data_IF_041606859245
#
_entry.id   IF_041606859245
#
_cell.length_a   1.000
_cell.length_b   1.000
_cell.length_c   1.000
_cell.angle_alpha   90.00
_cell.angle_beta   90.00
_cell.angle_gamma   90.00
#
_symmetry.space_group_name_H-M   'P 1'
#
loop_
_entity.id
_entity.type
_entity.pdbx_description
1 polymer ?
#
# COMPACT_ATOMS: atom_id res chain seq x y z
N UNK A 1 -4.82 -19.78 -14.17
CA UNK A 1 -4.60 -21.03 -12.92
C UNK A 1 -3.59 -21.19 -11.79
N UNK A 2 -3.98 -21.48 -11.09
CA UNK A 2 -3.10 -22.01 -9.34
C UNK A 2 -2.66 -20.35 -8.84
N UNK A 3 -4.33 -19.74 -7.95
CA UNK A 3 -3.51 -19.41 -6.79
C UNK A 3 -4.81 -18.99 -6.06
N UNK A 4 -5.25 -20.18 -5.29
CA UNK A 4 -6.65 -20.12 -4.32
C UNK A 4 -6.66 -21.77 -3.41
N UNK A 5 -5.26 -21.76 -3.04
CA UNK A 5 -5.96 -22.34 -1.93
C UNK A 5 -4.67 -21.89 -0.76
N UNK A 6 -5.39 -21.13 0.37
CA UNK A 6 -4.42 -21.23 1.82
C UNK A 6 -5.18 -20.68 2.87
N UNK A 7 -6.96 -20.12 2.62
CA UNK A 7 -7.80 -20.05 3.59
C UNK A 7 -8.73 -21.11 3.81
N UNK A 8 -7.95 -22.66 4.10
CA UNK A 8 -8.84 -23.54 5.06
C UNK A 8 -7.91 -24.41 5.45
N UNK A 9 -8.20 -24.10 6.43
CA UNK A 9 -7.24 -24.61 7.72
C UNK A 9 -7.74 -24.12 9.17
N UNK A 10 -8.70 -23.84 9.26
CA UNK A 10 -9.39 -22.93 10.75
C UNK A 10 -10.73 -23.71 11.06
N UNK A 11 -10.97 -24.53 10.33
CA UNK A 11 -12.55 -24.93 10.79
C UNK A 11 -12.63 -26.56 10.35
N UNK A 12 -11.65 -27.33 11.26
CA UNK A 12 -11.75 -28.66 11.37
C UNK A 12 -11.22 -29.47 12.03
N UNK A 13 -11.34 -29.15 13.59
CA UNK A 13 -11.23 -29.69 14.81
C UNK A 13 -12.49 -29.51 16.03
N UNK A 14 -13.51 -29.57 15.60
CA UNK A 14 -14.71 -29.96 16.64
C UNK A 14 -15.61 -30.80 16.34
N UNK A 15 -15.31 -32.18 16.03
CA UNK A 15 -16.61 -33.09 15.79
C UNK A 15 -15.59 -34.42 15.72
N UNK A 16 -15.75 -35.09 17.00
CA UNK A 16 -15.87 -36.42 17.29
C UNK A 16 -15.23 -36.48 19.26
N UNK A 17 -16.37 -36.69 19.63
CA UNK A 17 -16.39 -37.51 20.87
C UNK A 17 -17.95 -37.77 21.79
N UNK A 18 -18.86 -38.10 21.04
CA UNK A 18 -20.35 -38.31 21.75
C UNK A 18 -20.33 -39.91 21.98
N UNK A 19 -20.26 -40.82 22.68
CA UNK A 19 -21.02 -42.09 23.05
C UNK A 19 -20.71 -42.58 24.40
N UNK A 20 -21.23 -42.43 25.54
CA UNK A 20 -20.73 -43.48 26.55
C UNK A 20 -20.25 -43.33 27.49
N UNK A 21 -20.96 -42.59 28.57
CA UNK A 21 -20.65 -43.16 30.48
C UNK A 21 -20.52 -42.55 31.29
N UNK A 22 -21.56 -42.15 32.22
CA UNK A 22 -21.10 -41.83 34.05
C UNK A 22 -21.66 -40.74 34.36
N UNK A 23 -22.14 -40.43 34.97
CA UNK A 23 -22.30 -39.09 35.43
C UNK A 23 -21.18 -38.82 36.69
N UNK A 24 -20.24 -37.98 36.77
CA UNK A 24 -19.16 -37.35 37.74
C UNK A 24 -18.23 -36.61 37.20
N UNK A 25 -18.64 -35.97 35.71
CA UNK A 25 -17.46 -35.25 35.10
C UNK A 25 -17.79 -33.91 34.79
N UNK A 26 -18.91 -33.78 35.39
CA UNK A 26 -19.32 -32.14 34.96
C UNK A 26 -18.75 -30.84 36.09
N UNK A 27 -18.26 -31.17 36.91
CA UNK A 27 -17.15 -30.00 38.06
C UNK A 27 -16.15 -29.76 37.35
N UNK A 28 -15.59 -31.24 36.69
CA UNK A 28 -14.12 -31.00 36.00
C UNK A 28 -13.66 -29.65 35.11
N UNK A 29 -14.71 -30.14 34.06
CA UNK A 29 -14.64 -29.39 33.06
C UNK A 29 -14.98 -27.55 32.69
N UNK A 30 -15.43 -27.19 33.87
CA UNK A 30 -15.66 -25.92 34.11
C UNK A 30 -14.18 -24.88 34.17
N UNK A 31 -13.71 -25.56 35.00
CA UNK A 31 -12.56 -24.62 35.14
C UNK A 31 -11.26 -25.28 34.22
N UNK A 32 -11.51 -26.09 33.43
CA UNK A 32 -10.32 -26.06 32.26
C UNK A 32 -10.66 -25.06 31.01
N UNK A 33 -12.18 -25.18 30.87
CA UNK A 33 -12.42 -24.19 29.60
C UNK A 33 -12.41 -23.03 30.08
N UNK A 34 -12.32 -22.15 31.21
CA UNK A 34 -12.42 -21.24 31.90
C UNK A 34 -10.87 -20.82 31.80
N UNK A 35 -9.96 -22.18 32.38
CA UNK A 35 -8.57 -21.65 32.01
C UNK A 35 -7.88 -21.60 30.70
N UNK A 36 -8.62 -21.87 29.89
CA UNK A 36 -8.02 -22.12 28.65
C UNK A 36 -8.63 -20.68 27.61
N UNK A 37 -9.65 -20.13 28.34
CA UNK A 37 -10.65 -18.88 27.99
C UNK A 37 -9.67 -17.78 28.09
N UNK A 38 -9.43 -17.61 30.00
CA UNK A 38 -8.41 -16.68 30.17
C UNK A 38 -7.40 -16.97 29.19
N UNK A 39 -6.48 -17.86 29.09
CA UNK A 39 -5.33 -18.10 27.99
C UNK A 39 -5.27 -17.49 26.42
N UNK A 40 -6.67 -17.24 26.01
CA UNK A 40 -6.63 -17.14 24.61
C UNK A 40 -6.89 -15.61 24.57
N UNK A 41 -7.65 -14.78 25.46
CA UNK A 41 -8.24 -13.61 25.77
C UNK A 41 -6.92 -12.36 26.28
N UNK A 42 -5.73 -12.43 25.22
CA UNK A 42 -4.89 -11.30 25.17
C UNK A 42 -5.81 -10.04 25.33
N UNK A 43 -6.36 -9.52 26.50
CA UNK A 43 -7.49 -8.56 26.36
C UNK A 43 -6.52 -7.62 25.31
N UNK A 44 -7.17 -6.71 24.24
CA UNK A 44 -6.96 -5.45 23.83
C UNK A 44 -7.37 -4.52 24.57
N UNK A 45 -6.61 -4.05 25.29
CA UNK A 45 -7.09 -2.75 25.96
C UNK A 45 -6.55 -1.14 25.30
N UNK A 46 -7.63 0.19 25.30
CA UNK A 46 -6.92 1.15 25.06
C UNK A 46 -6.10 1.43 25.95
N UNK A 47 -4.91 1.92 25.29
CA UNK A 47 -3.44 2.64 25.83
C UNK A 47 -2.59 3.82 25.60
N UNK A 48 -1.90 4.41 26.16
CA UNK A 48 -0.92 5.02 25.61
C UNK A 48 0.73 4.61 25.73
N UNK A 49 1.35 4.28 24.39
CA UNK A 49 2.77 4.29 24.71
C UNK A 49 3.50 5.63 24.32
N UNK A 50 4.70 5.79 24.74
CA UNK A 50 5.21 7.03 24.53
C UNK A 50 6.87 6.00 23.75
N UNK A 51 7.19 5.98 22.61
CA UNK A 51 7.99 6.05 22.26
C UNK A 51 9.98 6.51 22.71
N UNK A 52 10.75 6.13 22.21
CA UNK A 52 12.22 6.30 22.84
C UNK A 52 12.22 7.71 22.17
N UNK A 53 12.08 8.00 20.91
CA UNK A 53 12.42 9.18 20.42
C UNK A 53 11.75 10.78 20.98
N UNK A 54 10.65 10.15 21.67
CA UNK A 54 9.28 10.88 22.67
C UNK A 54 8.02 11.19 21.48
N UNK A 55 7.79 9.98 20.44
CA UNK A 55 6.83 9.95 19.89
C UNK A 55 5.33 9.25 20.92
N UNK A 56 4.09 9.70 20.74
CA UNK A 56 3.04 8.91 21.81
C UNK A 56 2.16 8.18 20.66
N UNK A 57 1.69 7.21 20.96
CA UNK A 57 0.57 6.46 20.46
C UNK A 57 -0.72 6.90 21.64
N UNK A 58 -1.51 6.41 20.79
CA UNK A 58 -2.76 6.58 21.58
C UNK A 58 -3.94 5.24 20.58
N UNK A 59 -4.23 4.17 21.81
CA UNK A 59 -5.05 3.30 20.46
C UNK A 59 -4.98 2.23 21.17
N UNK A 60 -5.22 0.77 20.47
CA UNK A 60 -5.32 -0.54 21.05
C UNK A 60 -3.92 -1.51 21.16
N UNK A 61 -3.59 -1.84 22.33
CA UNK A 61 -2.77 -1.93 22.88
C UNK A 61 -2.75 -3.74 23.77
N UNK A 62 -1.73 -4.42 23.13
CA UNK A 62 -1.03 -6.07 23.49
C UNK A 62 -0.32 -6.08 24.45
N UNK A 63 -0.43 -6.24 25.45
CA UNK A 63 0.80 -5.68 26.71
C UNK A 63 0.70 -4.42 26.62
N UNK A 64 2.33 -4.40 26.55
CA UNK A 64 2.57 -2.90 26.35
C UNK A 64 2.70 -2.64 25.21
N UNK A 65 2.31 -2.87 23.98
CA UNK A 65 2.88 -2.57 22.37
C UNK A 65 1.41 -2.25 21.97
N UNK A 66 1.67 -0.81 20.97
CA UNK A 66 0.36 -0.57 20.07
C UNK A 66 0.10 -2.37 19.37
N UNK A 67 -0.95 -2.36 19.17
CA UNK A 67 -1.54 -3.78 18.18
C UNK A 67 -3.00 -3.51 17.94
N UNK A 68 -3.09 -3.50 17.16
CA UNK A 68 -4.45 -2.59 16.37
C UNK A 68 -4.71 -1.45 15.89
N UNK A 69 -6.27 -1.11 15.67
CA UNK A 69 -6.00 0.60 15.88
C UNK A 69 -5.57 1.62 16.61
N UNK A 70 -4.96 2.57 15.90
CA UNK A 70 -4.50 3.57 16.57
C UNK A 70 -4.00 4.74 16.33
N UNK A 71 -3.71 5.76 17.06
CA UNK A 71 -3.03 7.15 16.14
C UNK A 71 -1.36 7.37 17.34
N UNK A 72 -0.73 7.78 16.24
CA UNK A 72 0.82 8.66 16.84
C UNK A 72 1.08 9.96 16.15
N UNK A 73 1.34 10.53 17.14
CA UNK A 73 1.76 12.20 17.01
C UNK A 73 3.11 11.33 16.98
N UNK A 74 4.14 12.08 16.24
CA UNK A 74 5.52 11.75 15.91
C UNK A 74 5.94 13.39 16.53
N UNK A 75 7.35 13.28 17.56
CA UNK A 75 8.06 14.39 17.64
C UNK A 75 8.06 15.62 16.81
N UNK A 76 8.26 15.24 15.37
CA UNK A 76 8.67 16.42 14.80
C UNK A 76 7.37 16.48 14.17
N UNK A 77 6.29 16.46 14.25
CA UNK A 77 4.65 16.93 13.91
C UNK A 77 4.07 16.01 13.07
N UNK A 78 4.94 15.01 12.70
CA UNK A 78 3.75 13.96 11.65
C UNK A 78 2.88 13.28 12.01
N UNK A 79 1.68 12.75 12.11
CA UNK A 79 0.66 11.97 12.48
C UNK A 79 0.73 10.57 11.73
N UNK A 80 0.33 9.59 12.25
CA UNK A 80 -0.11 8.18 11.81
C UNK A 80 -1.16 7.68 12.21
N UNK A 81 -2.50 7.55 11.79
CA UNK A 81 -3.63 7.08 12.39
C UNK A 81 -3.90 5.94 11.38
N UNK A 82 -3.57 4.54 11.90
CA UNK A 82 -3.76 3.46 11.12
C UNK A 82 -3.92 1.98 12.43
N UNK A 83 -3.22 1.23 11.56
CA UNK A 83 -3.26 -0.30 12.08
C UNK A 83 -1.55 -0.67 12.48
N UNK A 84 -1.71 -1.49 13.45
CA UNK A 84 -0.05 -1.66 14.39
C UNK A 84 -0.17 -3.04 14.34
N UNK A 85 0.56 -3.92 14.15
CA UNK A 85 1.15 -4.86 14.76
C UNK A 85 2.60 -5.30 15.33
N UNK A 86 2.24 -5.65 16.40
CA UNK A 86 3.49 -5.39 17.81
C UNK A 86 4.22 -4.52 17.43
N UNK A 87 3.52 -3.05 17.54
CA UNK A 87 4.63 -1.93 17.85
C UNK A 87 4.58 -1.39 16.35
N UNK A 88 4.61 -1.82 15.63
CA UNK A 88 5.19 -1.35 14.18
C UNK A 88 3.90 -1.20 13.22
N UNK A 89 3.90 0.22 12.57
CA UNK A 89 2.32 -0.05 11.58
C UNK A 89 2.30 -1.11 10.74
N UNK A 90 1.50 -1.41 10.50
CA UNK A 90 1.20 -2.41 9.60
C UNK A 90 -0.44 -2.41 8.91
N UNK A 91 -0.88 -3.05 7.96
CA UNK A 91 -2.06 -2.90 7.31
C UNK A 91 -2.07 -1.52 7.22
N UNK A 92 -4.07 -1.11 6.88
CA UNK A 92 -4.31 0.25 6.89
C UNK A 92 -3.86 1.41 7.54
N UNK A 93 -3.57 2.58 6.90
CA UNK A 93 -3.35 3.32 7.87
C UNK A 93 -3.31 4.60 7.24
N UNK A 94 -3.19 6.25 7.42
CA UNK A 94 -2.91 7.68 6.95
C UNK A 94 -1.78 7.89 7.88
N UNK A 95 -1.16 8.67 7.17
CA UNK A 95 0.36 9.38 7.72
C UNK A 95 0.23 10.96 7.20
N UNK A 96 0.22 11.95 7.60
CA UNK A 96 0.15 13.46 7.37
C UNK A 96 1.59 13.72 8.31
N UNK A 97 1.87 14.61 6.87
CA UNK A 97 3.21 15.64 7.28
C UNK A 97 2.47 17.00 7.75
N UNK A 98 3.45 17.67 8.81
CA UNK A 98 2.95 19.09 9.15
C UNK A 98 3.22 20.17 8.15
N UNK A 99 4.03 19.98 6.96
CA UNK A 99 3.31 20.62 5.19
C UNK A 99 1.85 20.33 4.45
N UNK A 100 1.29 19.29 4.99
CA UNK A 100 0.35 19.00 4.57
C UNK A 100 0.63 17.59 3.64
N UNK A 101 1.59 17.16 3.23
CA UNK A 101 1.90 15.79 2.46
C UNK A 101 1.50 15.01 3.04
N UNK A 102 0.59 13.78 2.28
CA UNK A 102 -0.06 12.68 3.28
C UNK A 102 -0.02 11.43 2.12
N UNK A 103 0.40 10.19 3.09
CA UNK A 103 -0.27 8.81 2.38
C UNK A 103 -1.11 8.09 2.61
N UNK A 104 -2.18 7.51 1.95
CA UNK A 104 -3.37 6.78 2.63
C UNK A 104 -2.67 5.67 1.91
N UNK A 105 -2.74 4.29 2.06
CA UNK A 105 -2.62 2.87 2.49
C UNK A 105 -1.79 2.27 2.89
N UNK A 106 -0.98 0.88 2.40
CA UNK A 106 -1.34 -0.54 3.19
C UNK A 106 0.43 -0.22 3.90
N UNK A 107 0.87 -0.50 4.77
CA UNK A 107 1.94 -0.64 5.75
C UNK A 107 2.16 -1.81 5.75
N UNK A 108 3.44 -2.08 6.11
CA UNK A 108 4.22 -2.95 6.19
C UNK A 108 5.25 -3.17 6.88
N UNK A 109 5.39 -3.62 8.08
CA UNK A 109 6.89 -3.21 9.40
C UNK A 109 7.24 -1.83 8.92
N UNK A 110 6.58 -0.63 9.02
CA UNK A 110 6.76 0.92 9.33
C UNK A 110 7.02 1.40 8.07
N UNK A 111 6.78 0.37 6.78
CA UNK A 111 7.11 1.17 5.60
C UNK A 111 6.08 1.29 4.48
N UNK A 112 5.82 1.97 3.59
CA UNK A 112 4.80 2.40 2.82
C UNK A 112 4.66 1.01 1.83
N UNK A 113 3.74 0.33 1.67
CA UNK A 113 3.37 -0.86 0.56
C UNK A 113 2.43 -1.08 0.22
N UNK A 114 2.59 -1.84 -0.83
CA UNK A 114 1.12 -2.44 -1.44
C UNK A 114 0.19 -1.45 -1.94
N UNK A 115 -1.06 -1.44 -2.07
CA UNK A 115 -1.90 -0.01 -2.53
C UNK A 115 -1.84 0.81 -1.72
N UNK A 116 -1.78 2.41 -2.48
CA UNK A 116 -1.77 4.04 -1.57
C UNK A 116 -1.53 4.46 -2.36
N UNK A 117 -2.06 5.80 -1.58
CA UNK A 117 -1.96 6.82 -2.50
C UNK A 117 -1.68 8.11 -1.99
N UNK A 118 -0.46 8.70 -2.64
CA UNK A 118 0.02 10.07 -1.92
C UNK A 118 -0.03 11.48 -2.77
N UNK A 119 -0.45 12.11 -1.77
CA UNK A 119 -0.47 13.43 -1.80
C UNK A 119 0.56 14.50 -1.39
N UNK A 120 1.06 15.19 -2.46
CA UNK A 120 2.27 15.70 -2.70
C UNK A 120 1.72 17.40 -2.41
N UNK A 121 2.74 18.52 -1.86
CA UNK A 121 2.88 19.62 -1.60
C UNK A 121 2.38 20.48 -2.71
N UNK A 122 3.14 20.04 -3.60
CA UNK A 122 2.64 20.62 -5.21
C UNK A 122 1.32 20.12 -5.94
N UNK A 123 0.78 19.46 -4.97
CA UNK A 123 -0.66 19.04 -5.35
C UNK A 123 -0.92 17.97 -6.53
N UNK A 124 0.40 17.20 -6.82
CA UNK A 124 0.76 16.55 -7.34
C UNK A 124 -0.54 15.60 -6.14
N UNK A 125 -0.67 14.00 -7.40
CA UNK A 125 -0.84 12.91 -6.61
C UNK A 125 -0.70 11.36 -7.05
N UNK A 126 0.29 10.66 -6.33
CA UNK A 126 0.24 8.88 -7.04
C UNK A 126 -0.46 8.16 -6.59
N UNK A 127 -1.46 7.45 -7.22
CA UNK A 127 -1.73 6.37 -6.85
C UNK A 127 -1.74 5.25 -7.50
N UNK A 128 -1.25 4.01 -6.59
CA UNK A 128 -0.53 2.64 -7.29
C UNK A 128 0.42 1.87 -6.03
N UNK A 129 1.12 1.36 -6.85
CA UNK A 129 2.03 0.08 -5.94
C UNK A 129 3.02 1.16 -5.18
N UNK A 130 3.30 0.54 -4.04
CA UNK A 130 4.19 0.68 -3.24
C UNK A 130 5.01 -0.41 -2.63
N UNK A 131 6.64 -0.56 -3.06
CA UNK A 131 7.59 -1.36 -1.90
C UNK A 131 8.56 -0.48 -1.26
N UNK A 132 8.40 -0.96 0.31
CA UNK A 132 9.40 -0.37 0.88
C UNK A 132 9.95 1.19 0.66
N UNK A 133 8.43 1.77 0.60
CA UNK A 133 8.42 3.25 0.73
C UNK A 133 8.59 3.84 -0.61
N UNK A 134 9.03 3.06 -1.49
CA UNK A 134 9.18 2.98 -3.35
C UNK A 134 8.40 2.82 -4.67
N UNK A 135 7.66 4.16 -4.62
CA UNK A 135 7.12 3.80 -5.74
C UNK A 135 7.28 2.48 -6.56
N UNK A 136 6.58 1.56 -6.66
CA UNK A 136 6.90 0.06 -7.11
C UNK A 136 5.67 -0.55 -8.32
N UNK A 137 5.63 -1.02 -9.46
CA UNK A 137 4.79 -1.62 -10.06
C UNK A 137 3.59 -0.97 -11.09
N UNK A 138 2.70 -1.33 -10.70
CA UNK A 138 1.45 -0.67 -11.62
C UNK A 138 1.08 1.11 -11.08
N UNK A 139 0.88 2.25 -11.81
CA UNK A 139 0.35 3.48 -10.68
C UNK A 139 0.56 4.50 -11.59
N UNK A 140 -0.63 5.47 -11.33
CA UNK A 140 -0.80 6.76 -11.76
C UNK A 140 0.00 7.60 -11.14
N UNK A 141 -0.03 8.85 -12.08
CA UNK A 141 0.86 9.97 -11.59
C UNK A 141 -0.35 11.30 -12.50
N UNK A 142 -1.13 12.07 -10.97
CA UNK A 142 -2.05 13.34 -11.59
C UNK A 142 -1.09 14.48 -11.49
N UNK A 143 -0.42 15.49 -12.55
CA UNK A 143 0.44 16.17 -11.99
C UNK A 143 -0.71 17.80 -11.83
N UNK A 144 -0.23 18.48 -11.18
CA UNK A 144 -1.06 19.60 -10.61
C UNK A 144 -1.04 20.29 -12.29
N UNK A 145 -0.53 20.48 -13.02
CA UNK A 145 -0.54 20.76 -14.47
C UNK A 145 -1.59 20.55 -15.53
N UNK A 146 -2.15 19.09 -14.87
CA UNK A 146 -3.35 18.19 -15.23
C UNK A 146 -3.16 17.40 -16.31
N UNK A 147 -1.45 16.94 -16.18
CA UNK A 147 -0.81 16.16 -16.91
C UNK A 147 -1.14 14.52 -16.02
N UNK A 148 -1.30 13.33 -17.11
CA UNK A 148 -1.07 12.15 -16.35
C UNK A 148 -0.60 11.22 -16.50
N UNK A 149 0.32 10.83 -15.97
CA UNK A 149 0.89 9.40 -16.43
C UNK A 149 0.58 8.30 -15.77
N UNK A 150 0.45 6.92 -16.53
CA UNK A 150 -0.05 5.50 -15.99
C UNK A 150 1.02 4.54 -16.49
N UNK A 151 1.30 3.81 -15.67
CA UNK A 151 2.41 2.87 -16.61
C UNK A 151 2.98 2.13 -14.98
N UNK A 152 4.50 1.80 -15.46
CA UNK A 152 5.34 1.04 -14.21
C UNK A 152 5.98 2.37 -13.67
N UNK A 153 6.45 1.26 -12.84
CA UNK A 153 7.13 2.26 -11.64
C UNK A 153 8.26 1.17 -10.92
N UNK A 154 9.85 1.89 -11.33
CA UNK A 154 10.88 1.02 -10.79
C UNK A 154 11.38 2.04 -9.41
N UNK A 155 11.40 2.54 -8.13
CA UNK A 155 12.17 3.03 -6.78
C UNK A 155 11.71 4.52 -7.50
N UNK A 156 10.41 4.98 -7.74
CA UNK A 156 10.05 5.93 -7.79
C UNK A 156 10.14 6.78 -9.52
N UNK A 157 10.42 6.02 -10.25
CA UNK A 157 11.08 6.72 -11.79
C UNK A 157 9.80 5.53 -12.50
N UNK A 158 9.18 6.27 -13.57
CA UNK A 158 8.69 5.91 -15.01
C UNK A 158 9.92 4.78 -14.99
N UNK A 159 9.94 3.57 -15.49
CA UNK A 159 10.22 2.08 -16.39
C UNK A 159 9.09 1.77 -16.76
N UNK A 160 9.77 0.95 -17.93
CA UNK A 160 8.84 -0.41 -18.43
C UNK A 160 7.40 0.64 -19.59
N UNK A 161 6.20 0.10 -19.71
CA UNK A 161 6.03 0.65 -20.40
C UNK A 161 4.28 1.54 -19.31
N UNK A 162 4.29 3.06 -19.97
CA UNK A 162 3.70 3.55 -19.74
C UNK A 162 2.74 4.52 -20.40
N UNK A 163 1.69 5.40 -20.51
CA UNK A 163 1.36 6.25 -21.45
C UNK A 163 1.29 7.71 -20.21
N UNK A 164 1.18 8.92 -21.38
CA UNK A 164 1.56 9.83 -20.75
C UNK A 164 0.50 10.71 -21.35
N UNK A 165 -0.40 11.24 -21.05
CA UNK A 165 -1.45 12.46 -21.42
C UNK A 165 -0.92 13.73 -20.74
N UNK A 166 -0.90 14.83 -21.59
CA UNK A 166 -0.80 16.04 -21.62
C UNK A 166 -1.96 16.85 -21.19
N UNK A 167 -2.50 17.74 -20.86
CA UNK A 167 -3.52 18.50 -20.09
C UNK A 167 -4.42 18.81 -21.69
N UNK A 168 -3.33 19.28 -22.66
CA UNK A 168 -3.66 19.75 -23.74
C UNK A 168 -4.34 18.52 -25.23
N UNK A 169 -4.58 17.64 -24.47
CA UNK A 169 -4.86 16.45 -25.02
C UNK A 169 -3.75 15.02 -26.32
N UNK A 170 -2.79 15.95 -26.32
CA UNK A 170 -1.52 15.11 -26.61
C UNK A 170 -1.15 14.04 -25.87
N UNK A 171 -0.63 12.86 -26.10
CA UNK A 171 -0.30 11.56 -25.51
C UNK A 171 0.82 10.61 -26.08
N UNK A 172 1.41 10.32 -24.98
CA UNK A 172 2.87 9.22 -25.51
C UNK A 172 2.12 7.61 -25.16
N UNK A 173 2.50 7.03 -25.65
CA UNK A 173 2.36 5.80 -25.28
C UNK A 173 3.20 4.72 -25.54
N UNK A 174 4.18 4.09 -24.56
CA UNK A 174 5.31 3.17 -25.38
C UNK A 174 6.38 3.15 -24.03
N UNK A 175 7.45 2.80 -24.09
CA UNK A 175 8.56 2.08 -23.10
C UNK A 175 9.68 3.35 -22.51
N UNK A 176 9.58 3.53 -21.42
CA UNK A 176 10.22 4.40 -20.52
C UNK A 176 11.92 3.72 -19.65
N UNK A 177 12.56 4.78 -19.60
CA UNK A 177 13.70 3.83 -18.92
C UNK A 177 13.79 5.75 -18.21
N UNK A 178 14.45 5.02 -16.80
CA UNK A 178 14.56 6.53 -15.67
C UNK A 178 13.99 7.92 -16.25
N UNK A 179 12.39 7.91 -16.15
CA UNK A 179 11.87 9.03 -16.53
C UNK A 179 11.88 9.31 -17.71
N UNK A 180 12.76 8.65 -18.61
CA UNK A 180 12.90 8.84 -19.80
C UNK A 180 11.87 8.13 -21.37
N UNK A 181 11.49 8.89 -22.30
CA UNK A 181 10.85 8.21 -23.28
C UNK A 181 11.79 7.33 -24.12
N UNK A 182 12.01 6.19 -24.09
CA UNK A 182 12.63 4.99 -24.66
C UNK A 182 12.64 3.87 -25.22
N UNK A 183 13.45 3.28 -26.37
CA UNK A 183 12.75 2.40 -26.96
C UNK A 183 11.33 2.43 -27.81
N UNK A 184 10.83 1.43 -28.13
CA UNK A 184 9.62 1.62 -28.94
C UNK A 184 8.50 2.58 -28.54
N UNK A 185 7.92 3.58 -29.47
CA UNK A 185 6.65 4.19 -28.55
C UNK A 185 5.72 5.01 -29.88
N UNK A 186 4.68 5.46 -29.35
CA UNK A 186 3.64 6.27 -30.14
C UNK A 186 3.23 7.57 -29.25
N UNK A 187 4.00 8.85 -30.70
CA UNK A 187 3.11 10.11 -29.62
C UNK A 187 1.51 10.49 -30.90
N UNK A 188 0.84 10.89 -30.43
CA UNK A 188 -0.13 11.90 -30.87
C UNK A 188 -0.15 12.73 -30.19
N UNK A 189 -0.36 13.97 -31.02
CA UNK A 189 -0.60 15.22 -31.02
C UNK A 189 -2.11 15.66 -30.54
N UNK A 190 -1.85 16.53 -30.38
CA UNK A 190 -3.24 17.52 -30.03
C UNK A 190 -4.09 17.90 -31.29
N UNK A 191 -3.37 17.40 -32.24
CA UNK A 191 -3.80 18.43 -33.75
C UNK A 191 -4.23 17.27 -34.77
N UNK A 192 -4.15 15.77 -34.40
CA UNK A 192 -3.93 14.60 -34.95
C UNK A 192 -3.16 13.93 -35.71
N UNK A 193 -1.57 14.62 -35.42
CA UNK A 193 -0.44 13.99 -36.20
C UNK A 193 0.09 13.14 -35.30
N UNK A 194 0.64 12.13 -35.60
CA UNK A 194 0.97 10.77 -35.31
C UNK A 194 2.56 10.38 -35.37
N UNK A 195 3.33 10.17 -34.16
CA UNK A 195 4.41 9.67 -34.71
C UNK A 195 4.71 8.00 -34.04
N UNK A 196 5.07 7.10 -34.78
CA UNK A 196 5.54 5.60 -34.41
C UNK A 196 6.88 5.74 -34.81
N UNK A 197 7.94 4.99 -33.66
CA UNK A 197 8.94 4.41 -33.73
C UNK A 197 9.78 4.71 -32.62
N UNK A 198 11.30 4.51 -32.96
CA UNK A 198 11.70 4.36 -31.99
C UNK A 198 12.35 6.15 -30.84
N UNK A 199 12.83 6.09 -29.84
CA UNK A 199 12.75 7.23 -28.76
C UNK A 199 14.20 6.75 -28.14
N UNK A 200 14.56 7.67 -27.58
CA UNK A 200 15.76 7.64 -27.04
C UNK A 200 15.74 9.35 -25.76
N UNK A 201 16.37 8.56 -24.78
CA UNK A 201 15.90 10.12 -23.60
C UNK A 201 15.24 11.10 -24.43
N UNK A 202 14.20 10.54 -24.24
CA UNK A 202 12.73 11.77 -24.95
C UNK A 202 13.11 12.37 -25.98
N UNK A 203 14.10 11.67 -27.13
CA UNK A 203 13.84 12.52 -28.91
C UNK A 203 13.55 11.14 -29.39
N UNK A 204 12.91 11.63 -30.23
CA UNK A 204 12.81 10.16 -31.39
C UNK A 204 14.45 10.22 -31.87
N UNK A 205 14.59 8.88 -32.18
CA UNK A 205 15.88 8.49 -32.23
C UNK A 205 15.62 7.38 -33.22
N UNK A 206 16.53 6.41 -34.47
CA UNK A 206 15.98 5.89 -35.22
C UNK A 206 15.01 6.07 -36.01
N UNK A 207 14.70 4.52 -36.04
CA UNK A 207 13.39 4.53 -37.49
C UNK A 207 12.24 5.05 -36.51
N UNK A 208 11.49 5.38 -38.07
CA UNK A 208 10.05 5.66 -37.38
C UNK A 208 9.24 6.15 -38.54
N UNK A 209 7.86 6.21 -38.42
CA UNK A 209 6.70 6.84 -39.09
C UNK A 209 6.08 7.84 -38.71
N UNK A 210 6.18 8.97 -39.64
CA UNK A 210 5.28 10.30 -39.23
C UNK A 210 3.61 10.01 -40.09
N UNK A 211 2.85 10.34 -39.56
CA UNK A 211 1.11 10.67 -40.26
C UNK A 211 1.03 11.75 -39.71
N UNK A 212 0.95 12.94 -41.08
CA UNK A 212 0.12 14.14 -40.65
C UNK A 212 -1.44 13.91 -40.42
N UNK A 213 -2.22 15.02 -39.70
CA UNK A 213 -3.56 14.62 -39.41
C UNK A 213 -4.57 15.00 -41.01
#
# INVERSE_FOLDING_TARGET
SEMCIRDSLYTALILVFMSQGGATAQEKKSGFFDKVKTTFSSEIKIGTHTFKDGSVYTGEMKGRKPNGKGKTVFKNGNVYEGEYVKGKREGYGTYTFPDGEKYEGQWFQDQQHGKGIYYFMNNNRYDGMWFQDYQQGKGTMYYYTGDIYEGDWVNDKREGQGTYTWKNGSKYEGSWKNDKKEGEGTFVWNDGCKYEGDWKNDVRDGKGTFEYA
#
